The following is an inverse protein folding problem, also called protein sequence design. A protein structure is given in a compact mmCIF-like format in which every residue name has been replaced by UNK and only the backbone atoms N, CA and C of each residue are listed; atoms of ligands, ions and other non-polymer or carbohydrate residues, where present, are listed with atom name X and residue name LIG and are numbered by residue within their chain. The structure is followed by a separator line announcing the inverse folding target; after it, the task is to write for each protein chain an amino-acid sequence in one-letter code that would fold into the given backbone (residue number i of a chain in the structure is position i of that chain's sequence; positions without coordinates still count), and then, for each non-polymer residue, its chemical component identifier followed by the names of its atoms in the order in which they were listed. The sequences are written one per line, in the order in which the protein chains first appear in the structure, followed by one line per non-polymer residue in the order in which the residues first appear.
data_IF_884570407589
#
_entry.id   IF_884570407589
#
_cell.length_a   1.000
_cell.length_b   1.000
_cell.length_c   1.000
_cell.angle_alpha   90.00
_cell.angle_beta   90.00
_cell.angle_gamma   90.00
#
_symmetry.space_group_name_H-M   'P 1'
#
loop_
_entity.id
_entity.type
_entity.pdbx_description
1 polymer ?
#
# COMPACT_ATOMS: atom_id res chain seq x y z
N UNK A 1 -6.99 28.01 2.50
CA UNK A 1 -7.65 27.03 1.90
C UNK A 1 -6.76 26.00 1.92
N UNK A 2 -6.41 25.07 1.83
CA UNK A 2 -5.70 23.71 1.35
C UNK A 2 -6.46 22.86 0.35
N UNK A 3 -5.89 23.11 -0.49
CA UNK A 3 -6.88 22.13 -1.70
C UNK A 3 -7.08 20.99 -1.72
N UNK A 4 -8.64 20.47 -2.31
CA UNK A 4 -8.41 18.66 -2.35
C UNK A 4 -8.13 18.70 -3.94
N UNK A 5 -7.68 18.29 -4.21
CA UNK A 5 -7.45 17.62 -5.58
C UNK A 5 -6.39 15.88 -5.06
N UNK A 6 -7.33 15.34 -5.47
CA UNK A 6 -7.37 14.02 -5.82
C UNK A 6 -7.96 14.00 -7.43
N UNK A 7 -6.59 14.24 -8.40
CA UNK A 7 -7.20 13.74 -9.82
C UNK A 7 -5.72 12.72 -10.43
N UNK A 8 -6.75 12.11 -10.92
CA UNK A 8 -7.02 10.58 -10.79
C UNK A 8 -5.36 9.92 -12.17
N UNK A 9 -4.24 10.58 -11.49
CA UNK A 9 -2.86 10.60 -12.35
C UNK A 9 -2.36 9.59 -11.06
N UNK A 10 -2.15 8.43 -11.37
CA UNK A 10 -2.08 7.29 -10.60
C UNK A 10 -1.35 7.83 -9.23
N UNK A 11 -1.57 7.75 -8.61
CA UNK A 11 -1.42 8.12 -6.80
C UNK A 11 0.15 7.70 -6.53
N UNK A 12 0.78 8.20 -5.27
CA UNK A 12 2.00 7.66 -4.91
C UNK A 12 1.77 6.30 -4.45
N UNK A 13 0.79 5.91 -4.02
CA UNK A 13 1.06 4.38 -3.15
C UNK A 13 0.35 3.54 -4.69
N UNK A 14 -0.15 4.05 -5.30
CA UNK A 14 -0.73 2.92 -7.00
C UNK A 14 0.93 2.88 -7.26
N UNK A 15 1.25 3.50 -7.62
CA UNK A 15 3.13 3.72 -8.19
C UNK A 15 3.83 2.65 -7.09
N UNK A 16 3.37 2.68 -5.50
CA UNK A 16 4.35 2.40 -4.69
C UNK A 16 3.92 0.86 -4.98
N UNK A 17 2.98 0.49 -5.44
CA UNK A 17 2.08 -1.01 -4.94
C UNK A 17 2.60 -1.45 -6.17
N UNK A 18 2.67 -0.72 -7.00
CA UNK A 18 3.32 -0.94 -8.53
C UNK A 18 4.95 -1.70 -9.07
N UNK A 19 5.89 -1.03 -7.50
CA UNK A 19 6.86 -1.12 -7.96
C UNK A 19 7.34 -2.43 -6.65
N UNK A 20 6.22 -2.31 -5.75
CA UNK A 20 6.53 -3.40 -4.86
C UNK A 20 6.35 -4.53 -5.76
N UNK A 21 5.43 -4.59 -6.56
CA UNK A 21 4.84 -5.91 -7.32
C UNK A 21 6.14 -6.56 -8.48
N UNK A 22 6.90 -5.56 -9.26
CA UNK A 22 7.86 -5.35 -10.12
C UNK A 22 8.75 -6.30 -9.10
N UNK A 23 9.26 -5.46 -7.96
CA UNK A 23 10.39 -6.22 -7.41
C UNK A 23 10.40 -7.30 -6.43
N UNK A 24 8.60 -8.06 -6.15
CA UNK A 24 8.50 -9.17 -5.86
C UNK A 24 8.46 -10.32 -6.75
N UNK A 25 7.93 -10.02 -7.84
CA UNK A 25 7.63 -11.09 -9.08
C UNK A 25 8.46 -11.37 -9.07
N UNK A 26 9.57 -11.26 -8.84
CA UNK A 26 10.88 -11.91 -9.26
C UNK A 26 11.30 -13.08 -8.31
N UNK A 27 10.42 -13.32 -7.53
CA UNK A 27 10.13 -14.60 -6.64
C UNK A 27 10.78 -13.97 -4.89
N UNK A 28 10.88 -12.84 -4.83
CA UNK A 28 11.46 -12.14 -3.18
C UNK A 28 9.79 -11.74 -2.76
N UNK A 29 9.73 -12.38 -1.65
CA UNK A 29 8.46 -11.36 -0.42
C UNK A 29 8.72 -10.41 -0.19
N UNK A 30 10.03 -10.14 -0.05
CA UNK A 30 9.88 -8.51 0.04
C UNK A 30 11.00 -8.17 -1.03
N UNK A 31 10.52 -6.65 -0.99
CA UNK A 31 10.88 -5.00 -1.52
C UNK A 31 11.94 -4.20 -0.90
N UNK A 32 13.09 -4.09 -1.30
CA UNK A 32 13.60 -2.95 -0.61
C UNK A 32 13.01 -1.95 -0.98
N UNK A 33 13.13 -0.55 0.55
CA UNK A 33 12.55 0.88 0.28
C UNK A 33 14.08 1.46 -0.60
N UNK A 34 14.88 1.49 -0.54
CA UNK A 34 15.44 1.91 -1.35
C UNK A 34 15.39 1.51 -2.94
N UNK A 35 15.11 0.28 -3.42
CA UNK A 35 14.40 0.32 -4.95
C UNK A 35 13.00 0.83 -5.43
N UNK A 36 12.41 1.16 -4.31
CA UNK A 36 10.91 1.68 -4.27
C UNK A 36 11.20 2.99 -4.76
N UNK A 37 12.22 4.03 -3.73
CA UNK A 37 12.24 5.26 -4.31
C UNK A 37 13.01 5.16 -5.24
N UNK A 38 14.01 4.63 -6.00
CA UNK A 38 14.68 4.38 -7.18
C UNK A 38 13.63 4.34 -8.02
N UNK A 39 12.87 3.86 -7.93
CA UNK A 39 11.57 4.05 -9.49
C UNK A 39 10.92 5.03 -8.92
N UNK A 40 10.61 5.73 -7.93
CA UNK A 40 9.92 6.47 -7.20
C UNK A 40 10.71 7.98 -7.14
N UNK A 41 11.98 8.35 -8.31
CA UNK A 41 12.72 9.46 -8.05
C UNK A 41 12.05 10.28 -8.62
N UNK A 42 11.30 10.32 -8.99
CA UNK A 42 10.34 11.58 -9.25
C UNK A 42 9.35 12.18 -7.96
N UNK A 43 9.24 11.45 -6.81
CA UNK A 43 8.42 11.45 -6.00
C UNK A 43 9.68 12.36 -4.76
N UNK A 44 8.92 13.16 -3.97
CA UNK A 44 9.76 13.27 -2.57
C UNK A 44 10.07 12.56 -1.68
N UNK A 45 11.26 12.42 -0.90
CA UNK A 45 11.23 11.37 -0.13
C UNK A 45 10.12 11.15 1.04
N UNK A 46 10.16 12.47 1.56
CA UNK A 46 9.21 12.50 2.90
C UNK A 46 7.99 12.23 2.29
N UNK A 47 7.16 12.47 1.30
CA UNK A 47 5.96 11.80 0.68
C UNK A 47 5.78 10.80 0.44
N UNK A 48 6.87 9.83 -0.14
CA UNK A 48 7.01 8.36 -0.03
C UNK A 48 7.31 7.82 1.56
N UNK A 49 7.71 8.45 2.29
CA UNK A 49 7.86 7.83 3.52
C UNK A 49 6.70 7.92 4.18
N UNK A 50 5.52 9.34 4.06
CA UNK A 50 3.93 9.15 4.48
C UNK A 50 3.17 8.31 3.98
N UNK A 51 3.17 8.17 2.62
CA UNK A 51 2.37 7.04 2.08
C UNK A 51 2.63 5.52 2.22
N UNK A 52 4.30 5.09 2.43
CA UNK A 52 4.69 3.79 3.20
C UNK A 52 3.46 3.86 4.76
N UNK A 53 3.82 4.73 5.33
CA UNK A 53 3.57 4.68 7.19
C UNK A 53 1.80 4.71 6.98
N UNK A 54 1.57 5.62 5.97
CA UNK A 54 -0.26 5.37 6.11
C UNK A 54 -0.79 4.40 5.39
N UNK A 55 0.00 3.80 4.40
CA UNK A 55 -0.30 2.42 3.93
C UNK A 55 -0.38 1.22 5.11
N UNK A 56 0.96 1.25 5.68
CA UNK A 56 1.19 -0.30 6.76
C UNK A 56 0.22 0.23 7.82
N UNK A 57 -0.27 1.17 8.31
CA UNK A 57 -1.45 1.62 8.92
C UNK A 57 -2.83 1.38 8.74
N UNK A 58 -3.25 1.59 7.76
CA UNK A 58 -4.14 1.55 7.22
C UNK A 58 -4.64 -0.09 6.19
N UNK A 59 -3.40 -0.95 5.99
CA UNK A 59 -3.24 -2.19 5.44
C UNK A 59 -2.78 -2.98 6.41
N UNK A 60 -3.57 -4.19 6.84
CA UNK A 60 -2.57 -5.66 7.55
C UNK A 60 -1.91 -6.53 6.90
N UNK A 61 -2.22 -5.72 5.54
CA UNK A 61 -1.46 -6.88 4.17
C UNK A 61 0.01 -6.60 4.15
N UNK A 62 0.62 -4.99 4.73
CA UNK A 62 1.93 -4.56 4.41
C UNK A 62 2.77 -4.81 5.71
N UNK A 63 3.84 -5.13 5.34
CA UNK A 63 4.68 -5.23 6.37
C UNK A 63 6.06 -4.97 6.32
N UNK A 64 6.07 -4.15 7.26
CA UNK A 64 7.36 -3.01 7.33
C UNK A 64 8.61 -4.07 8.31
N UNK A 65 9.38 -4.03 7.54
CA UNK A 65 10.32 -5.09 8.52
C UNK A 65 11.89 -3.93 7.94
N UNK A 66 13.04 -4.48 9.38
CA UNK A 66 14.33 -3.71 8.83
C UNK A 66 14.98 -4.79 8.27
N UNK A 67 15.92 -4.33 7.70
CA UNK A 67 17.13 -5.22 6.97
C UNK A 67 18.04 -6.34 7.41
N UNK A 68 17.57 -7.39 7.95
CA UNK A 68 18.48 -8.67 8.88
C UNK A 68 19.73 -8.16 8.66
N UNK A 69 20.41 -8.06 6.93
CA UNK A 69 21.23 -8.11 6.37
C UNK A 69 22.17 -6.77 6.51
N UNK A 70 22.37 -6.66 7.68
CA UNK A 70 22.71 -4.96 7.84
C UNK A 70 24.06 -4.86 7.52
N UNK A 71 24.87 -5.51 7.59
CA UNK A 71 26.23 -5.59 6.51
C UNK A 71 26.18 -5.43 4.74
N UNK A 72 25.39 -5.08 4.78
CA UNK A 72 25.10 -5.23 3.20
C UNK A 72 24.19 -3.52 3.24
N UNK A 73 23.62 -2.82 4.25
CA UNK A 73 23.34 -1.49 4.20
C UNK A 73 24.33 -0.82 3.91
N UNK A 74 23.74 -0.02 2.50
CA UNK A 74 24.65 1.33 2.38
C UNK A 74 24.29 2.62 3.15
N UNK A 75 25.12 3.61 2.70
CA UNK A 75 24.69 4.81 3.41
C UNK A 75 23.20 5.22 2.47
N UNK A 76 23.26 4.64 1.56
CA UNK A 76 21.67 4.63 0.79
C UNK A 76 20.53 3.99 1.39
N UNK A 77 21.01 3.08 1.75
CA UNK A 77 19.69 2.44 2.67
C UNK A 77 19.23 2.69 3.50
N UNK A 78 20.28 3.35 4.46
CA UNK A 78 19.83 4.08 5.78
C UNK A 78 19.12 5.58 5.57
N UNK A 79 19.64 6.42 4.39
CA UNK A 79 19.03 7.17 3.66
C UNK A 79 17.29 7.16 3.24
N UNK A 80 17.11 5.77 2.71
CA UNK A 80 16.35 5.34 2.56
C UNK A 80 15.27 4.59 3.24
N UNK A 81 15.31 4.73 4.35
CA UNK A 81 15.07 4.14 5.67
C UNK A 81 13.32 5.22 6.04
N UNK A 82 12.17 3.99 6.25
CA UNK A 82 11.76 4.17 7.01
C UNK A 82 10.98 4.16 7.87
N UNK A 83 10.93 5.48 8.83
CA UNK A 83 10.91 5.10 10.34
C UNK A 83 9.52 4.90 10.91
N UNK A 84 9.12 3.79 11.39
CA UNK A 84 7.43 3.39 11.37
C UNK A 84 7.78 2.61 13.22
N UNK A 85 6.62 2.64 14.22
CA UNK A 85 5.78 2.13 15.12
C UNK A 85 7.00 2.97 16.45
N UNK A 86 7.98 2.64 16.93
CA UNK A 86 8.52 3.02 18.22
C UNK A 86 10.20 3.55 17.94
N UNK A 87 9.95 4.03 16.32
CA UNK A 87 11.28 4.49 15.90
C UNK A 87 12.13 3.46 15.29
N UNK A 88 12.08 2.71 14.81
CA UNK A 88 12.58 1.33 13.97
C UNK A 88 12.72 1.61 12.69
N UNK A 89 14.03 1.38 12.35
CA UNK A 89 14.26 2.44 10.51
C UNK A 89 13.60 0.80 9.82
N UNK A 90 12.98 0.74 9.17
CA UNK A 90 12.44 -0.30 8.49
C UNK A 90 13.31 -0.12 7.27
N UNK A 91 13.67 -1.35 6.40
CA UNK A 91 14.12 -0.61 5.21
C UNK A 91 13.31 -2.01 3.94
N UNK A 92 12.39 -3.30 4.57
CA UNK A 92 11.75 -4.14 3.59
C UNK A 92 10.88 -3.28 4.00
N UNK A 93 9.55 -3.52 2.23
CA UNK A 93 8.29 -3.89 2.94
C UNK A 93 7.70 -5.24 1.92
N UNK A 94 6.97 -5.52 2.89
CA UNK A 94 6.18 -6.60 1.64
C UNK A 94 4.86 -6.42 1.67
N UNK A 95 4.16 -6.84 0.59
CA UNK A 95 2.42 -6.43 0.13
C UNK A 95 2.47 -7.91 0.16
N UNK A 96 1.66 -8.67 1.30
CA UNK A 96 0.99 -10.01 1.03
C UNK A 96 0.06 -10.01 0.08
N UNK A 97 0.37 -10.78 -1.07
CA UNK A 97 -1.15 -10.90 -2.02
C UNK A 97 -2.03 -11.90 -1.59
N UNK A 98 -3.17 -11.07 -1.49
CA UNK A 98 -4.44 -11.77 -1.10
C UNK A 98 -4.85 -12.59 -2.07
N UNK A 99 -4.98 -14.58 -1.73
CA UNK A 99 -5.17 -15.44 -2.57
C UNK A 99 -6.62 -15.13 -3.41
N UNK A 100 -7.78 -14.01 -2.94
CA UNK A 100 -8.99 -14.35 -3.73
C UNK A 100 -9.08 -13.01 -4.74
N UNK A 101 -8.12 -13.14 -6.11
CA UNK A 101 -8.64 -11.84 -7.22
C UNK A 101 -9.42 -11.96 -7.60
N UNK A 102 -10.40 -13.16 -7.02
CA UNK A 102 -11.81 -13.31 -7.39
C UNK A 102 -12.80 -12.48 -6.91
N UNK A 103 -12.47 -11.88 -5.95
CA UNK A 103 -13.39 -10.95 -5.24
C UNK A 103 -13.44 -9.52 -5.48
N UNK A 104 -12.49 -8.92 -6.09
CA UNK A 104 -12.47 -8.13 -6.57
C UNK A 104 -14.28 -7.62 -7.69
N UNK A 105 -13.56 -8.88 -8.66
CA UNK A 105 -14.07 -8.91 -10.10
C UNK A 105 -15.89 -9.59 -9.40
N UNK A 106 -16.42 -9.87 -8.28
CA UNK A 106 -17.39 -10.08 -7.66
C UNK A 106 -18.33 -8.77 -7.56
N UNK A 107 -16.98 -7.94 -6.65
CA UNK A 107 -18.22 -6.64 -6.05
C UNK A 107 -18.25 -5.62 -7.58
N UNK A 108 -17.31 -6.17 -8.65
CA UNK A 108 -17.44 -4.87 -9.76
C UNK A 108 -18.95 -5.63 -10.47
N UNK A 109 -19.28 -6.96 -10.28
CA UNK A 109 -20.04 -7.40 -11.25
C UNK A 109 -21.64 -6.73 -10.35
N UNK A 110 -21.47 -7.36 -9.04
CA UNK A 110 -22.36 -7.19 -8.62
C UNK A 110 -23.06 -5.40 -7.99
N UNK A 111 -21.85 -4.66 -7.93
CA UNK A 111 -22.13 -3.00 -7.22
C UNK A 111 -21.58 -3.24 -6.15
N UNK A 112 -21.19 -1.94 -5.67
CA UNK A 112 -20.07 -1.67 -4.18
C UNK A 112 -21.99 -1.49 -3.43
N UNK A 113 -22.90 -1.53 -3.77
CA UNK A 113 -23.99 -1.27 -2.54
C UNK A 113 -25.17 -2.19 -2.73
N UNK A 114 -24.56 -3.64 -3.30
CA UNK A 114 -24.84 -4.64 -3.07
C UNK A 114 -23.99 -5.71 -2.81
N UNK A 115 -22.28 -5.57 -2.68
CA UNK A 115 -21.63 -6.53 -2.22
C UNK A 115 -21.96 -6.78 -0.67
N UNK A 116 -21.64 -7.48 -1.01
CA UNK A 116 -21.60 -8.02 0.57
C UNK A 116 -20.27 -7.98 1.43
N UNK A 117 -20.37 -7.89 3.10
CA UNK A 117 -19.95 -6.87 4.00
C UNK A 117 -18.19 -7.72 3.57
N UNK A 118 -17.92 -8.94 3.58
CA UNK A 118 -17.40 -10.15 3.35
C UNK A 118 -16.60 -9.72 2.09
N UNK A 119 -17.31 -9.59 0.73
CA UNK A 119 -16.57 -9.21 -0.49
C UNK A 119 -16.29 -7.85 -0.49
N UNK A 120 -16.75 -6.72 0.53
CA UNK A 120 -16.13 -5.52 0.58
C UNK A 120 -14.89 -5.34 1.36
N UNK A 121 -14.26 -6.28 2.07
CA UNK A 121 -13.66 -6.45 2.91
C UNK A 121 -12.56 -7.13 1.77
N UNK A 122 -12.93 -8.13 1.49
CA UNK A 122 -11.88 -8.65 0.40
C UNK A 122 -11.61 -8.13 -1.09
N UNK A 123 -12.33 -7.03 -1.35
CA UNK A 123 -11.84 -6.35 -2.30
C UNK A 123 -10.99 -4.89 -1.73
N UNK A 124 -11.00 -4.48 -0.18
CA UNK A 124 -10.30 -3.52 0.63
C UNK A 124 -8.99 -3.63 0.99
N UNK A 125 -8.87 -5.37 0.79
CA UNK A 125 -7.49 -5.54 1.25
C UNK A 125 -6.94 -6.35 -0.64
N UNK A 126 -7.85 -6.29 -1.86
CA UNK A 126 -6.87 -6.56 -2.83
C UNK A 126 -6.14 -5.24 -3.32
N UNK A 127 -4.83 -5.79 -3.43
CA UNK A 127 -4.07 -4.98 -3.92
C UNK A 127 -3.89 -4.10 -5.27
N UNK A 128 -4.79 -4.39 -6.31
CA UNK A 128 -4.98 -3.59 -7.33
C UNK A 128 -5.95 -2.24 -6.86
N UNK A 129 -6.83 -3.02 -6.00
CA UNK A 129 -8.09 -1.84 -5.38
C UNK A 129 -7.92 -0.28 -5.82
N UNK A 130 -7.72 0.84 -6.66
CA UNK A 130 -7.46 1.58 -6.78
C UNK A 130 -7.65 2.57 -5.31
N UNK A 131 -7.13 3.77 -4.91
CA UNK A 131 -7.18 4.30 -3.69
C UNK A 131 -8.33 5.13 -3.48
N UNK A 132 -9.10 5.25 -4.49
CA UNK A 132 -10.81 5.80 -4.79
C UNK A 132 -11.61 5.16 -4.10
N UNK A 133 -11.41 3.53 -5.12
CA UNK A 133 -12.41 2.30 -4.60
C UNK A 133 -12.29 1.94 -3.03
N UNK A 134 -10.85 2.02 -2.53
CA UNK A 134 -10.81 1.93 -1.24
C UNK A 134 -11.42 3.07 0.26
N UNK A 135 -11.49 4.62 -0.72
CA UNK A 135 -12.22 5.40 0.49
C UNK A 135 -13.59 5.13 0.14
N UNK A 136 -14.19 4.81 -0.87
CA UNK A 136 -15.70 4.72 -1.27
C UNK A 136 -15.96 3.49 -0.66
N UNK A 137 -15.30 2.35 -0.25
CA UNK A 137 -15.30 1.21 0.40
C UNK A 137 -15.95 1.63 2.29
N UNK A 138 -14.72 2.30 2.70
CA UNK A 138 -14.63 3.00 3.53
C UNK A 138 -15.75 3.50 4.46
N UNK A 139 -15.79 4.75 3.47
CA UNK A 139 -17.24 5.56 3.36
C UNK A 139 -18.20 4.89 4.14
N UNK A 140 -19.10 3.71 3.48
CA UNK A 140 -20.07 2.76 2.70
C UNK A 140 -20.33 1.78 4.26
N UNK A 141 -19.27 1.22 5.22
CA UNK A 141 -19.20 0.49 6.01
C UNK A 141 -18.91 1.35 7.12
N UNK A 142 -18.58 2.72 7.32
CA UNK A 142 -18.96 3.54 7.96
C UNK A 142 -20.24 4.18 8.66
N UNK A 143 -21.10 3.72 7.30
CA UNK A 143 -22.54 4.27 7.23
C UNK A 143 -23.49 3.24 8.11
N UNK A 144 -22.82 1.99 7.36
CA UNK A 144 -23.57 0.69 7.66
C UNK A 144 -23.72 0.47 9.16
N UNK A 145 -22.26 0.58 9.79
CA UNK A 145 -21.93 0.53 11.58
C UNK A 145 -22.86 1.37 12.33
N UNK A 146 -23.31 2.54 11.84
CA UNK A 146 -23.92 2.97 12.35
C UNK A 146 -25.81 3.22 12.41
N UNK A 147 -25.98 2.42 11.51
CA UNK A 147 -27.10 1.93 11.55
C UNK A 147 -27.87 0.39 12.68
#
# INVERSE_FOLDING_TARGET
MPVPDGEPTRSTEDRIREAVAELTARGSSWAGIVDIRKALADVDHDEVTRVLQDMARNNPNIHLAPEANRKALRQEDHDAAVTFGAGEQQHLIAIEPIPDAGALGRVQAAGFADATDADLEAARLHHDTPSSTYDQIRAEQKRRAQQ
#
